data_IF_705192631016
#
_entry.id   IF_705192631016
#
_cell.length_a   1.000
_cell.length_b   1.000
_cell.length_c   1.000
_cell.angle_alpha   90.00
_cell.angle_beta   90.00
_cell.angle_gamma   90.00
#
_symmetry.space_group_name_H-M   'P 1'
#
loop_
_entity.id
_entity.type
_entity.pdbx_description
1 polymer ?
#
# COMPACT_ATOMS: atom_id res chain seq x y z
N UNK A 1 7.21 -18.88 13.56
CA UNK A 1 8.64 -18.97 13.41
C UNK A 1 9.04 -18.17 12.19
N UNK A 2 8.77 -18.71 10.45
CA UNK A 2 8.99 -17.99 9.43
C UNK A 2 8.18 -17.01 9.27
N UNK A 3 6.92 -17.67 9.27
CA UNK A 3 5.79 -16.09 9.32
C UNK A 3 6.05 -14.80 9.99
N UNK A 4 6.60 -14.81 11.32
CA UNK A 4 7.17 -13.59 11.86
C UNK A 4 7.74 -12.74 11.20
N UNK A 5 9.50 -13.65 10.82
CA UNK A 5 10.23 -12.74 9.95
C UNK A 5 10.00 -12.03 8.99
N UNK A 6 8.95 -12.54 8.19
CA UNK A 6 8.08 -12.60 7.03
C UNK A 6 7.48 -11.20 7.23
N UNK A 7 6.87 -11.41 8.45
CA UNK A 7 5.82 -9.87 9.01
C UNK A 7 6.73 -8.64 9.15
N UNK A 8 8.07 -9.25 10.22
CA UNK A 8 8.66 -7.87 10.27
C UNK A 8 9.16 -7.25 9.36
N UNK A 9 10.07 -8.29 7.89
CA UNK A 9 10.88 -7.57 7.05
C UNK A 9 10.16 -7.02 6.03
N UNK A 10 8.66 -7.43 6.00
CA UNK A 10 7.58 -6.52 5.15
C UNK A 10 7.43 -5.44 5.69
N UNK A 11 6.98 -5.25 7.28
CA UNK A 11 6.70 -3.67 7.64
C UNK A 11 8.15 -3.19 7.86
N UNK A 12 9.20 -3.77 8.00
CA UNK A 12 10.27 -2.97 7.94
C UNK A 12 11.07 -2.32 6.53
N UNK A 13 10.76 -3.13 5.47
CA UNK A 13 10.51 -2.66 4.61
C UNK A 13 9.53 -1.53 3.88
N UNK A 14 8.28 -1.76 4.36
CA UNK A 14 7.08 -0.56 4.26
C UNK A 14 7.49 0.65 4.52
N UNK A 15 7.53 0.46 5.99
CA UNK A 15 8.32 1.48 6.64
C UNK A 15 9.53 2.77 5.86
N UNK A 16 10.22 1.72 5.74
CA UNK A 16 11.74 2.67 5.15
C UNK A 16 10.94 3.19 3.78
N UNK A 17 10.64 2.47 2.54
CA UNK A 17 9.49 3.11 1.79
C UNK A 17 8.72 4.43 2.19
N UNK A 18 8.05 4.26 2.61
CA UNK A 18 7.30 5.17 3.05
C UNK A 18 8.17 6.83 4.03
N UNK A 19 9.09 6.41 4.85
CA UNK A 19 10.13 7.36 4.84
C UNK A 19 10.64 7.92 4.10
N UNK A 20 10.80 7.50 3.09
CA UNK A 20 11.86 7.74 1.67
C UNK A 20 10.91 8.74 0.90
N UNK A 21 9.25 8.00 0.83
CA UNK A 21 8.75 8.72 -0.33
C UNK A 21 8.13 10.31 0.59
N UNK A 22 8.11 9.98 2.02
CA UNK A 22 7.57 11.66 2.51
C UNK A 22 9.00 12.50 2.76
N UNK A 23 9.91 12.44 3.16
CA UNK A 23 11.00 13.14 3.31
C UNK A 23 11.93 13.63 2.01
N UNK A 24 12.11 12.20 1.26
CA UNK A 24 13.10 12.08 -0.04
C UNK A 24 12.88 13.45 -1.13
N UNK A 25 13.54 13.73 -1.65
CA UNK A 25 13.31 14.75 -2.98
C UNK A 25 12.97 13.92 -4.43
N UNK A 26 11.49 13.51 -4.31
CA UNK A 26 11.03 12.11 -5.02
C UNK A 26 11.08 12.95 -6.76
N UNK A 27 12.50 12.62 -7.43
CA UNK A 27 13.04 12.23 -8.46
C UNK A 27 12.57 10.80 -9.44
N UNK A 28 12.78 10.83 -10.73
CA UNK A 28 11.71 9.92 -11.65
C UNK A 28 12.65 8.69 -10.86
N UNK A 29 13.80 8.70 -10.25
CA UNK A 29 14.25 7.43 -9.90
C UNK A 29 13.97 6.87 -8.44
N UNK A 30 13.46 7.69 -7.75
CA UNK A 30 12.79 7.16 -6.52
C UNK A 30 11.69 7.01 -6.73
N UNK A 31 11.02 6.96 -7.81
CA UNK A 31 9.48 6.41 -7.92
C UNK A 31 9.68 5.62 -8.93
N UNK A 32 10.42 5.05 -9.41
CA UNK A 32 11.18 3.79 -10.25
C UNK A 32 11.34 2.72 -8.96
N UNK A 33 12.09 3.06 -8.16
CA UNK A 33 12.64 1.99 -6.99
C UNK A 33 11.66 2.01 -5.96
N UNK A 34 10.86 3.00 -6.15
CA UNK A 34 9.62 1.90 -5.17
C UNK A 34 8.45 1.67 -5.93
N UNK A 35 8.21 1.75 -6.90
CA UNK A 35 7.02 1.18 -7.78
C UNK A 35 7.74 -0.02 -8.69
N UNK A 36 8.93 -0.42 -9.28
CA UNK A 36 9.22 -1.80 -9.66
C UNK A 36 10.03 -2.44 -8.58
N UNK A 37 10.66 -1.72 -7.55
CA UNK A 37 11.72 -2.57 -6.63
C UNK A 37 10.65 -2.57 -5.59
N UNK A 38 10.58 -1.79 -4.63
CA UNK A 38 9.50 -1.86 -3.17
C UNK A 38 8.47 -2.82 -3.67
N UNK A 39 7.21 -2.18 -4.16
CA UNK A 39 6.29 -2.42 -4.23
C UNK A 39 6.25 -3.89 -4.65
N UNK A 40 7.05 -4.02 -6.38
CA UNK A 40 7.31 -5.35 -6.98
C UNK A 40 7.65 -6.68 -6.06
N UNK A 41 8.16 -6.33 -5.31
CA UNK A 41 8.69 -7.21 -4.29
C UNK A 41 7.93 -7.65 -3.39
N UNK A 42 6.92 -6.76 -2.92
CA UNK A 42 6.12 -6.76 -1.59
C UNK A 42 4.75 -7.70 -2.33
N UNK A 43 4.68 -7.38 -3.84
CA UNK A 43 3.72 -8.24 -4.71
C UNK A 43 4.26 -9.49 -4.76
N UNK A 44 5.57 -9.79 -5.26
CA UNK A 44 5.97 -11.50 -5.39
C UNK A 44 5.95 -12.13 -4.18
N UNK A 45 6.57 -11.39 -2.80
CA UNK A 45 5.75 -12.25 -1.89
C UNK A 45 4.75 -12.49 -1.35
N UNK A 46 3.61 -11.41 -1.31
CA UNK A 46 2.17 -11.80 -1.53
C UNK A 46 1.61 -12.93 -2.58
N UNK A 47 2.44 -12.80 -3.97
CA UNK A 47 1.76 -13.60 -4.84
C UNK A 47 2.48 -15.35 -4.50
N UNK A 48 3.58 -15.30 -3.58
CA UNK A 48 4.25 -16.59 -3.62
C UNK A 48 3.68 -16.93 -2.04
N UNK A 49 3.57 -16.57 -0.90
CA UNK A 49 3.07 -16.57 -0.08
C UNK A 49 1.31 -17.23 -0.31
N UNK A 50 0.43 -16.43 -0.92
CA UNK A 50 -0.89 -17.10 -1.87
C UNK A 50 -0.77 -18.37 -2.22
N UNK A 51 0.35 -18.59 -3.30
CA UNK A 51 -0.14 -19.96 -3.93
C UNK A 51 0.51 -20.92 -2.61
N UNK A 52 1.81 -20.50 -2.08
CA UNK A 52 1.71 -21.62 -0.64
C UNK A 52 1.00 -22.14 -0.04
N UNK A 53 -0.06 -21.20 0.42
CA UNK A 53 -0.89 -21.60 1.51
C UNK A 53 -2.69 -22.33 0.14
N UNK A 54 -2.81 -21.53 -0.76
CA UNK A 54 -3.58 -22.13 -0.94
C UNK A 54 -3.67 -23.88 -2.26
N UNK A 55 -2.29 -24.20 -2.54
CA UNK A 55 -2.04 -25.45 -3.38
C UNK A 55 -0.80 -25.86 -2.76
N UNK A 56 -0.12 -26.07 -1.81
CA UNK A 56 0.89 -26.79 -1.15
C UNK A 56 0.15 -26.87 0.35
N UNK A 57 -0.07 -26.15 1.36
CA UNK A 57 -0.13 -26.62 2.49
C UNK A 57 -2.07 -27.37 2.88
N UNK A 58 -2.07 -27.97 3.48
CA UNK A 58 -3.46 -28.34 3.87
C UNK A 58 -4.29 -27.08 4.35
N UNK A 59 -5.10 -26.38 3.49
CA UNK A 59 -6.23 -25.71 3.87
C UNK A 59 -6.99 -26.58 4.66
N UNK A 60 -7.16 -26.20 6.18
CA UNK A 60 -7.96 -27.68 6.96
C UNK A 60 -9.41 -26.92 7.10
N UNK A 61 -9.96 -26.03 6.11
CA UNK A 61 -11.39 -25.34 5.76
C UNK A 61 -11.91 -25.11 4.53
N UNK A 62 -11.36 -25.99 3.54
CA UNK A 62 -11.83 -26.74 2.50
C UNK A 62 -11.88 -25.43 1.05
N UNK A 63 -11.06 -24.26 1.56
CA UNK A 63 -10.31 -22.80 0.18
C UNK A 63 -10.85 -21.75 1.03
N UNK A 64 -10.33 -20.89 0.47
CA UNK A 64 -11.05 -19.47 0.64
C UNK A 64 -11.96 -18.95 0.03
N UNK A 65 -12.64 -18.83 1.14
CA UNK A 65 -14.27 -18.20 0.73
C UNK A 65 -14.03 -16.33 0.86
N UNK A 66 -14.12 -15.43 0.09
CA UNK A 66 -14.48 -14.42 0.18
C UNK A 66 -15.82 -13.60 0.42
N UNK A 67 -17.01 -14.68 -0.02
CA UNK A 67 -18.23 -14.29 0.15
C UNK A 67 -19.15 -14.49 1.06
N UNK A 68 -18.31 -15.09 2.17
CA UNK A 68 -18.72 -15.38 3.45
C UNK A 68 -18.02 -14.38 4.28
N UNK A 69 -18.52 -13.49 5.53
CA UNK A 69 -17.42 -13.29 7.12
C UNK A 69 -16.96 -14.36 7.86
N UNK A 70 -17.83 -15.38 7.55
CA UNK A 70 -16.93 -16.48 8.05
C UNK A 70 -15.79 -17.12 7.74
N UNK A 71 -15.97 -17.47 6.08
CA UNK A 71 -15.56 -17.89 5.22
C UNK A 71 -13.65 -16.70 5.10
N UNK A 72 -14.27 -15.71 5.23
CA UNK A 72 -12.99 -14.54 5.55
C UNK A 72 -12.41 -14.58 6.62
N UNK A 73 -12.80 -14.97 7.95
CA UNK A 73 -12.41 -15.82 8.88
C UNK A 73 -11.36 -16.66 8.84
N UNK A 74 -11.86 -17.58 8.27
CA UNK A 74 -11.24 -18.97 8.29
C UNK A 74 -9.70 -18.56 7.13
N UNK A 75 -9.63 -17.45 6.55
CA UNK A 75 -8.40 -17.44 5.59
C UNK A 75 -7.52 -16.87 6.75
N UNK A 76 -7.77 -15.34 7.83
CA UNK A 76 -7.19 -15.11 8.78
C UNK A 76 -7.11 -15.91 10.13
N UNK A 77 -7.55 -17.50 10.08
CA UNK A 77 -7.37 -17.96 11.00
C UNK A 77 -6.03 -18.30 11.38
N UNK A 78 -5.17 -18.17 10.52
CA UNK A 78 -3.72 -19.34 10.24
C UNK A 78 -2.75 -17.83 10.03
N UNK A 79 -1.82 -17.73 10.96
CA UNK A 79 -0.16 -16.88 10.78
C UNK A 79 -0.17 -16.48 8.89
N UNK A 80 0.05 -17.20 8.20
CA UNK A 80 0.09 -17.70 6.82
C UNK A 80 -1.02 -16.63 6.27
N UNK A 81 -2.12 -16.59 6.93
CA UNK A 81 -3.10 -16.02 5.98
C UNK A 81 -3.18 -14.86 7.01
N UNK A 82 -3.14 -13.96 8.14
CA UNK A 82 -2.99 -13.01 8.44
C UNK A 82 -1.56 -11.84 7.69
N UNK A 83 -0.82 -13.12 7.52
CA UNK A 83 0.65 -12.00 6.79
C UNK A 83 0.19 -12.29 5.26
N UNK A 84 -0.47 -12.60 4.60
CA UNK A 84 -0.69 -12.50 3.49
C UNK A 84 -1.65 -11.58 3.13
N UNK A 85 -2.73 -11.36 4.11
CA UNK A 85 -3.39 -10.25 3.97
C UNK A 85 -2.96 -8.81 4.23
N UNK A 86 -1.89 -9.17 5.45
CA UNK A 86 -1.14 -7.44 5.62
C UNK A 86 -0.25 -7.30 4.62
N UNK A 87 0.70 -8.50 3.98
CA UNK A 87 1.46 -8.04 2.88
C UNK A 87 0.53 -7.14 2.25
N UNK A 88 -0.22 -7.49 1.62
CA UNK A 88 -1.80 -6.92 0.64
C UNK A 88 -1.63 -5.47 1.10
N UNK A 89 -2.06 -5.26 2.34
CA UNK A 89 -2.19 -3.81 2.60
C UNK A 89 -1.08 -3.29 2.22
N UNK A 90 0.07 -3.27 3.04
CA UNK A 90 1.23 -2.84 2.56
C UNK A 90 1.91 -2.75 1.44
N UNK A 91 1.57 -3.67 0.76
CA UNK A 91 1.94 -3.37 -1.10
C UNK A 91 0.84 -2.09 -1.98
N UNK A 92 -0.63 -2.27 -1.59
CA UNK A 92 -1.49 -1.35 -2.01
C UNK A 92 -1.55 -0.22 -1.64
N UNK A 93 -1.31 0.20 -0.59
CA UNK A 93 -0.88 1.20 0.63
C UNK A 93 -0.04 1.90 -0.17
N UNK A 94 1.58 1.56 0.10
CA UNK A 94 2.27 2.37 -0.36
C UNK A 94 2.44 2.56 -2.07
N UNK A 95 1.50 1.57 -2.85
CA UNK A 95 1.37 2.04 -4.13
C UNK A 95 0.22 3.09 -4.31
N UNK A 96 -1.24 3.54 -3.43
CA UNK A 96 -1.64 4.12 -3.30
C UNK A 96 -0.74 5.85 -2.59
N UNK A 97 -0.13 5.57 -1.46
CA UNK A 97 0.83 6.41 -0.92
C UNK A 97 1.48 7.41 -2.44
N UNK A 98 2.63 6.42 -3.18
CA UNK A 98 2.81 6.97 -4.79
C UNK A 98 2.59 7.57 -5.13
N UNK A 99 1.22 7.02 -5.72
CA UNK A 99 0.28 7.87 -6.28
C UNK A 99 0.02 9.34 -6.18
N UNK A 100 -0.65 9.35 -4.85
CA UNK A 100 -0.97 10.34 -4.07
C UNK A 100 -0.30 11.67 -4.13
N UNK A 101 1.50 10.90 -3.95
CA UNK A 101 2.62 11.57 -4.36
C UNK A 101 2.82 12.33 -5.64
N UNK A 102 2.60 11.61 -6.26
CA UNK A 102 3.03 11.85 -7.54
C UNK A 102 1.85 12.73 -8.19
N UNK A 103 0.38 12.47 -7.90
CA UNK A 103 -0.51 13.31 -8.24
C UNK A 103 -0.52 14.78 -7.72
N UNK A 104 -0.11 14.57 -6.16
CA UNK A 104 0.49 15.74 -5.89
C UNK A 104 1.19 17.02 -6.11
N UNK A 105 2.56 16.22 -6.85
CA UNK A 105 3.46 17.13 -6.94
C UNK A 105 3.19 17.54 -8.43
N UNK A 106 2.61 16.89 -9.31
CA UNK A 106 2.08 17.63 -10.57
C UNK A 106 0.78 18.58 -10.44
N UNK A 107 0.17 18.69 -9.29
CA UNK A 107 -0.67 19.77 -9.08
C UNK A 107 -0.36 21.30 -8.47
N UNK A 108 1.35 21.10 -8.21
CA UNK A 108 2.27 21.95 -7.53
C UNK A 108 1.15 21.96 -5.80
N UNK A 109 0.88 20.37 -5.82
CA UNK A 109 0.39 20.81 -3.82
C UNK A 109 2.04 21.07 -2.90
N UNK A 110 1.27 21.90 -2.02
CA UNK A 110 3.22 21.82 -0.93
C UNK A 110 3.17 20.87 -0.36
N UNK A 111 4.59 20.36 -0.44
CA UNK A 111 5.47 19.21 0.63
C UNK A 111 4.30 19.03 2.23
N UNK A 112 4.75 20.21 2.69
CA UNK A 112 3.97 20.43 3.72
C UNK A 112 2.56 19.97 4.02
N UNK A 113 1.68 20.12 3.11
CA UNK A 113 0.07 19.38 3.09
C UNK A 113 0.34 18.31 2.40
N UNK A 114 1.21 17.52 1.87
CA UNK A 114 1.08 16.08 1.41
C UNK A 114 1.68 15.23 2.56
N UNK A 115 2.30 15.72 3.72
CA UNK A 115 2.87 15.26 4.86
C UNK A 115 1.79 14.79 5.21
N UNK A 116 1.10 15.55 6.08
CA UNK A 116 0.18 14.93 7.15
C UNK A 116 -0.97 13.46 6.07
N UNK A 117 -1.15 13.94 4.66
CA UNK A 117 -1.70 12.93 3.67
C UNK A 117 -1.37 11.85 3.77
N UNK A 118 0.18 11.67 3.25
CA UNK A 118 0.90 10.31 3.38
C UNK A 118 0.74 9.98 4.46
N UNK A 119 0.81 9.75 5.46
CA UNK A 119 1.29 9.73 7.07
C UNK A 119 -0.22 9.02 6.92
N UNK A 120 -1.38 9.94 7.17
CA UNK A 120 -2.68 9.28 6.81
C UNK A 120 -2.95 8.18 6.19
N UNK A 121 -2.52 7.98 4.86
CA UNK A 121 -2.49 7.10 4.12
C UNK A 121 -1.38 5.76 4.76
N UNK A 122 -0.54 6.14 5.33
CA UNK A 122 0.48 5.00 5.56
C UNK A 122 -0.38 4.31 6.66
N UNK A 123 -1.11 5.09 8.06
CA UNK A 123 -1.42 5.12 8.78
C UNK A 123 -2.68 3.82 8.98
N UNK A 124 -3.76 4.53 7.38
CA UNK A 124 -4.99 4.34 7.16
C UNK A 124 -5.79 4.62 6.09
N UNK A 125 -4.85 3.83 5.48
CA UNK A 125 -4.79 3.60 3.84
C UNK A 125 -5.93 4.30 2.60
N UNK A 126 -7.16 3.86 3.15
CA UNK A 126 -8.53 4.70 2.46
C UNK A 126 -8.64 5.84 2.98
N UNK A 127 -8.55 6.26 4.06
CA UNK A 127 -8.97 7.33 4.54
C UNK A 127 -7.90 8.82 4.01
N UNK A 128 -6.31 8.23 4.24
CA UNK A 128 -5.13 9.47 3.76
C UNK A 128 -5.87 9.52 2.02
N UNK A 129 -5.84 8.36 1.05
CA UNK A 129 -6.64 8.66 -0.15
C UNK A 129 -7.89 9.45 -0.04
N UNK A 130 -8.93 9.75 1.01
CA UNK A 130 -10.18 10.19 0.58
C UNK A 130 -9.98 11.76 0.91
N UNK A 131 -8.86 12.00 1.84
CA UNK A 131 -8.26 13.50 2.67
C UNK A 131 -7.69 13.82 0.91
N UNK A 132 -6.91 12.71 0.63
CA UNK A 132 -5.86 13.50 -0.77
C UNK A 132 -7.07 13.77 -1.84
N UNK A 133 -8.36 12.90 -1.83
CA UNK A 133 -9.13 13.37 -2.98
C UNK A 133 -9.84 14.54 -3.39
N UNK A 134 -9.87 15.17 -1.73
CA UNK A 134 -11.06 16.23 -1.23
C UNK A 134 -10.16 17.57 -1.48
N UNK A 135 -8.48 17.38 -1.31
CA UNK A 135 -8.21 18.71 -0.92
C UNK A 135 -7.26 18.79 -2.88
N UNK A 136 -7.14 17.62 -2.97
CA UNK A 136 -7.04 18.00 -4.68
C UNK A 136 -7.94 18.63 -5.01
N UNK A 137 -8.99 18.32 -5.14
CA UNK A 137 -10.50 19.40 -5.79
C UNK A 137 -10.71 20.58 -5.01
N UNK A 138 -10.46 20.72 -4.41
CA UNK A 138 -10.10 22.27 -3.55
C UNK A 138 -9.41 22.92 -4.11
N UNK A 139 -8.29 22.47 -4.40
CA UNK A 139 -6.61 22.98 -4.46
C UNK A 139 -6.75 22.90 -6.27
N UNK A 140 -7.31 22.33 -7.05
CA UNK A 140 -7.65 22.62 -8.46
C UNK A 140 -8.76 23.74 -8.63
N UNK A 141 -9.89 23.91 -8.02
CA UNK A 141 -10.59 24.71 -8.05
C UNK A 141 -10.05 26.24 -8.00
N UNK A 142 -9.41 25.71 -6.81
CA UNK A 142 -8.36 27.45 -6.10
C UNK A 142 -7.70 27.95 -7.30
N UNK A 143 -7.03 27.09 -7.84
CA UNK A 143 -6.00 27.51 -8.64
C UNK A 143 -5.94 27.55 -10.23
N UNK A 144 -7.27 27.69 -10.89
CA UNK A 144 -7.93 27.34 -11.87
C UNK A 144 -7.22 26.20 -13.34
N UNK A 145 -6.76 25.41 -12.11
CA UNK A 145 -5.79 24.01 -13.19
C UNK A 145 -7.05 22.98 -14.06
N UNK A 146 -6.88 23.57 -15.52
CA UNK A 146 -7.49 23.00 -15.93
C UNK A 146 -6.47 21.85 -16.71
N UNK A 147 -6.83 20.36 -16.35
CA UNK A 147 -5.87 19.34 -16.96
C UNK A 147 -6.06 19.18 -18.14
N UNK A 148 -5.05 19.65 -18.78
CA UNK A 148 -4.50 19.08 -20.31
C UNK A 148 -5.35 17.76 -20.71
N UNK A 149 -6.63 18.17 -21.44
CA UNK A 149 -7.17 16.67 -21.87
C UNK A 149 -6.39 15.78 -23.06
#
# INVERSE_FOLDING_TARGET
MPWDTIFSLANGLAFIAWIALILLSRAELLYSVLREGVIGLLCLLYAGALILVMFVLPFAGGGADFATIDGVRAIFATDGGVVIGWVHYLAFDLFVGLWVARRADEIGLSRIVQAPILVATFMLGPLGLLIFLIVRRIHMARTGYTAAA
#
